data_IF_934576026352
#
_entry.id   IF_934576026352
#
_cell.length_a   1.000
_cell.length_b   1.000
_cell.length_c   1.000
_cell.angle_alpha   90.00
_cell.angle_beta   90.00
_cell.angle_gamma   90.00
#
_symmetry.space_group_name_H-M   'P 1'
#
loop_
_entity.id
_entity.type
_entity.pdbx_description
1 polymer ?
#
# COMPACT_ATOMS: atom_id res chain seq x y z
N UNK A 1 -18.19 9.16 -5.57
CA UNK A 1 -19.52 8.47 -6.14
C UNK A 1 -19.37 8.02 -7.65
N UNK A 2 -18.96 9.05 -8.07
CA UNK A 2 -19.04 8.29 -9.87
C UNK A 2 -18.19 7.31 -10.09
N UNK A 3 -16.85 6.83 -9.64
CA UNK A 3 -16.37 5.66 -10.29
C UNK A 3 -17.36 4.42 -10.19
N UNK A 4 -18.02 4.69 -8.67
CA UNK A 4 -19.16 3.54 -8.67
C UNK A 4 -20.26 3.47 -9.42
N UNK A 5 -20.58 4.64 -9.75
CA UNK A 5 -21.82 4.14 -10.30
C UNK A 5 -21.39 3.85 -11.77
N UNK A 6 -20.37 4.75 -12.69
CA UNK A 6 -19.89 4.69 -13.62
C UNK A 6 -19.93 2.68 -14.14
N UNK A 7 -19.06 2.11 -12.38
CA UNK A 7 -18.39 0.49 -12.66
C UNK A 7 -20.47 -0.47 -13.27
N UNK A 8 -20.93 0.01 -12.02
CA UNK A 8 -22.15 -0.36 -11.89
C UNK A 8 -22.85 -0.38 -13.19
N UNK A 9 -23.17 0.97 -14.06
CA UNK A 9 -23.29 0.79 -15.50
C UNK A 9 -22.77 0.22 -15.95
N UNK A 10 -21.60 -0.29 -16.14
CA UNK A 10 -20.47 -1.08 -17.10
C UNK A 10 -21.50 -2.37 -16.53
N UNK A 11 -21.38 -2.78 -15.30
CA UNK A 11 -21.43 -4.13 -15.38
C UNK A 11 -23.33 -4.73 -15.37
N UNK A 12 -23.87 -3.94 -14.94
CA UNK A 12 -25.34 -4.31 -15.92
C UNK A 12 -25.53 -4.40 -16.87
N UNK A 13 -24.62 -3.47 -17.84
CA UNK A 13 -24.92 -3.71 -19.22
C UNK A 13 -24.17 -5.53 -19.50
N UNK A 14 -23.42 -5.95 -18.88
CA UNK A 14 -23.09 -7.24 -18.91
C UNK A 14 -24.08 -8.14 -18.35
N UNK A 15 -24.90 -7.93 -18.17
CA UNK A 15 -26.05 -8.73 -16.98
C UNK A 15 -25.22 -9.48 -15.70
N UNK A 16 -24.52 -8.71 -15.03
CA UNK A 16 -23.93 -9.03 -14.11
C UNK A 16 -25.12 -9.12 -12.66
N UNK A 17 -25.09 -10.00 -12.04
CA UNK A 17 -26.14 -10.09 -10.90
C UNK A 17 -25.09 -10.93 -9.90
N UNK A 18 -25.83 -10.08 -8.44
CA UNK A 18 -26.31 -9.10 -7.65
C UNK A 18 -26.06 -8.11 -8.48
N UNK A 19 -27.55 -7.16 -8.99
CA UNK A 19 -26.71 -5.71 -9.60
C UNK A 19 -25.91 -4.55 -8.75
N UNK A 20 -24.93 -4.45 -9.12
CA UNK A 20 -23.69 -3.19 -8.00
C UNK A 20 -24.73 -2.44 -7.50
N UNK A 21 -24.39 -1.76 -6.29
CA UNK A 21 -25.15 -0.77 -5.78
C UNK A 21 -24.42 0.08 -4.89
N UNK A 22 -24.38 1.29 -5.06
CA UNK A 22 -23.45 2.20 -4.52
C UNK A 22 -23.96 3.02 -3.08
N UNK A 23 -23.68 2.39 -2.13
CA UNK A 23 -23.97 3.24 -0.88
C UNK A 23 -22.49 4.24 -0.19
N UNK A 24 -22.98 5.46 -0.03
CA UNK A 24 -22.23 6.36 0.36
C UNK A 24 -21.77 6.70 1.85
N UNK A 25 -20.86 7.11 2.25
CA UNK A 25 -20.63 7.02 3.79
C UNK A 25 -19.62 8.16 3.96
N UNK A 26 -20.15 8.56 4.89
CA UNK A 26 -18.72 9.83 5.55
C UNK A 26 -17.12 9.65 5.82
N UNK A 27 -16.79 8.68 6.00
CA UNK A 27 -15.54 7.94 6.54
C UNK A 27 -15.48 6.32 6.27
N UNK A 28 -14.35 5.98 6.52
CA UNK A 28 -14.30 4.72 6.28
C UNK A 28 -14.75 3.57 7.36
N UNK A 29 -15.10 4.39 8.50
CA UNK A 29 -15.54 4.00 9.82
C UNK A 29 -17.23 4.27 9.52
N UNK A 30 -17.19 4.78 9.16
CA UNK A 30 -18.92 4.94 9.07
C UNK A 30 -19.59 4.13 7.87
N UNK A 31 -18.52 3.41 6.80
CA UNK A 31 -18.69 2.50 6.21
C UNK A 31 -18.80 0.87 6.66
N UNK A 32 -18.13 1.10 7.55
CA UNK A 32 -17.56 -0.65 8.10
C UNK A 32 -18.84 -0.72 8.99
N UNK A 33 -19.37 0.56 10.17
CA UNK A 33 -20.46 0.79 10.30
C UNK A 33 -21.85 -0.03 9.59
N UNK A 34 -21.99 0.65 8.61
CA UNK A 34 -22.59 0.24 8.15
C UNK A 34 -22.57 -1.15 7.17
N UNK A 35 -21.78 -1.66 6.81
CA UNK A 35 -21.41 -3.03 6.76
C UNK A 35 -21.86 -3.88 7.79
N UNK A 36 -21.71 -3.68 9.05
CA UNK A 36 -22.06 -4.20 10.57
C UNK A 36 -23.60 -4.12 10.75
N UNK A 37 -24.30 -3.27 10.26
CA UNK A 37 -25.65 -3.21 10.62
C UNK A 37 -26.29 -3.39 8.72
N UNK A 38 -26.17 -4.41 8.21
CA UNK A 38 -26.31 -4.70 7.35
C UNK A 38 -27.01 -3.55 6.08
N UNK A 39 -26.30 -1.64 6.21
CA UNK A 39 -26.84 -1.30 5.18
C UNK A 39 -25.97 -1.25 3.93
N UNK A 40 -25.29 -1.74 4.06
CA UNK A 40 -23.67 -2.24 2.74
C UNK A 40 -23.10 -3.29 2.84
N UNK A 41 -23.00 -4.36 2.00
CA UNK A 41 -22.52 -5.42 1.60
C UNK A 41 -20.64 -5.51 2.16
N UNK A 42 -20.22 -4.47 1.39
CA UNK A 42 -18.81 -4.60 1.10
C UNK A 42 -17.79 -3.56 0.88
N UNK A 43 -16.45 -3.54 1.35
CA UNK A 43 -15.68 -2.49 0.95
C UNK A 43 -14.27 -2.79 0.49
N UNK A 44 -13.65 -2.05 -0.33
CA UNK A 44 -11.95 -2.39 -0.52
C UNK A 44 -11.41 -1.54 0.24
N UNK A 45 -10.59 -2.12 1.47
CA UNK A 45 -9.59 -1.33 2.61
C UNK A 45 -8.06 -1.60 2.19
N UNK A 46 -7.06 -1.18 2.47
CA UNK A 46 -5.71 -0.95 2.67
C UNK A 46 -5.33 -2.10 3.48
N UNK A 47 -4.13 -2.29 3.68
CA UNK A 47 -3.91 -3.39 4.89
C UNK A 47 -3.70 -2.66 6.50
N UNK A 48 -3.47 -1.89 6.61
CA UNK A 48 -3.33 -0.73 7.86
C UNK A 48 -4.91 -0.56 8.29
N UNK A 49 -5.92 -0.34 7.31
CA UNK A 49 -7.44 0.26 7.79
C UNK A 49 -8.03 -0.99 8.48
N UNK A 50 -7.87 -2.23 7.24
CA UNK A 50 -7.62 -3.54 7.40
C UNK A 50 -7.69 -4.16 9.01
N UNK A 51 -6.13 -3.88 9.34
CA UNK A 51 -5.71 -4.35 10.69
C UNK A 51 -6.35 -3.54 11.85
N UNK A 52 -6.26 -2.20 11.78
CA UNK A 52 -6.73 -1.39 12.86
C UNK A 52 -8.44 -1.73 13.13
N UNK A 53 -8.98 -1.60 11.99
CA UNK A 53 -10.33 -2.39 12.45
C UNK A 53 -11.25 -3.63 12.33
N UNK A 54 -10.16 -4.40 12.36
CA UNK A 54 -10.35 -5.82 12.55
C UNK A 54 -11.32 -5.74 13.83
N UNK A 55 -10.38 -5.94 15.19
CA UNK A 55 -10.91 -6.17 16.40
C UNK A 55 -12.18 -5.59 16.36
N UNK A 56 -12.44 -4.14 16.20
CA UNK A 56 -13.73 -3.68 16.07
C UNK A 56 -14.92 -4.29 15.70
N UNK A 57 -14.73 -4.93 14.42
CA UNK A 57 -15.82 -4.69 13.69
C UNK A 57 -15.71 -6.55 12.70
N UNK A 58 -14.96 -7.41 13.18
CA UNK A 58 -14.37 -8.37 12.97
C UNK A 58 -14.94 -8.97 11.26
N UNK A 59 -13.99 -8.32 10.50
CA UNK A 59 -13.79 -8.46 9.15
C UNK A 59 -13.22 -9.61 8.70
N UNK A 60 -14.09 -10.06 7.74
CA UNK A 60 -13.64 -11.13 6.50
C UNK A 60 -13.66 -10.57 4.97
N UNK A 61 -12.48 -11.23 4.75
CA UNK A 61 -11.85 -10.98 3.85
C UNK A 61 -12.37 -11.91 2.24
N UNK A 62 -13.07 -11.45 1.22
CA UNK A 62 -13.68 -12.03 0.19
C UNK A 62 -12.89 -12.31 -1.16
N UNK A 63 -12.14 -11.04 -1.49
CA UNK A 63 -10.84 -10.88 -2.35
C UNK A 63 -10.11 -10.05 -1.91
N UNK A 64 -8.84 -10.87 -2.81
CA UNK A 64 -7.49 -9.61 -2.77
C UNK A 64 -6.90 -9.16 -4.11
N UNK A 65 -6.85 -7.62 -3.95
CA UNK A 65 -6.64 -7.27 -5.14
C UNK A 65 -5.10 -7.90 -5.48
N UNK A 66 -4.80 -8.18 -6.97
CA UNK A 66 -3.91 -8.79 -7.26
C UNK A 66 -3.36 -8.15 -8.60
N UNK A 67 -1.93 -7.49 -8.15
CA UNK A 67 -0.94 -7.12 -8.51
C UNK A 67 -0.23 -7.29 -10.34
N UNK A 68 -0.43 -7.62 -11.14
CA UNK A 68 0.53 -8.46 -12.28
C UNK A 68 -0.03 -10.03 -12.65
N UNK A 69 0.44 -10.21 -13.30
CA UNK A 69 1.01 -11.59 -13.91
C UNK A 69 0.76 -12.61 -13.32
N UNK A 70 1.72 -12.58 -11.96
CA UNK A 70 1.89 -13.52 -11.07
C UNK A 70 1.17 -13.90 -10.18
N UNK A 71 -0.20 -13.74 -10.10
CA UNK A 71 -1.00 -14.30 -9.04
C UNK A 71 -1.04 -13.72 -7.82
N UNK A 72 0.36 -12.86 -7.12
CA UNK A 72 0.80 -12.74 -6.24
C UNK A 72 -0.18 -11.40 -5.34
N UNK A 73 -0.95 -11.86 -4.14
CA UNK A 73 -1.56 -10.43 -3.52
C UNK A 73 -0.92 -9.88 -2.47
N UNK A 74 0.50 -9.83 -2.47
CA UNK A 74 1.48 -9.32 -1.39
C UNK A 74 1.96 -8.22 -2.09
N UNK A 75 2.74 -7.10 -1.77
CA UNK A 75 4.04 -6.66 -1.69
C UNK A 75 5.08 -6.49 -0.81
N UNK A 76 6.44 -6.46 -1.63
CA UNK A 76 7.22 -6.04 -0.54
C UNK A 76 6.98 -4.93 0.03
N UNK A 77 7.42 -4.81 1.63
CA UNK A 77 8.17 -3.27 2.63
C UNK A 77 9.03 -3.31 2.08
N UNK A 78 10.28 -2.40 1.45
CA UNK A 78 11.33 -2.11 1.01
C UNK A 78 11.99 -0.70 2.11
N UNK A 79 13.10 -1.39 2.51
CA UNK A 79 13.61 0.37 2.90
C UNK A 79 15.06 0.44 2.13
N UNK A 80 14.66 1.68 1.17
CA UNK A 80 15.45 2.06 0.56
C UNK A 80 16.59 3.29 1.11
N UNK A 81 17.55 3.35 1.05
CA UNK A 81 18.64 4.13 1.53
C UNK A 81 19.96 4.64 0.78
N UNK A 82 20.05 5.95 1.05
CA UNK A 82 21.60 6.40 0.63
C UNK A 82 22.88 5.16 1.72
N UNK A 83 23.70 5.43 0.39
CA UNK A 83 25.26 4.42 0.48
C UNK A 83 25.79 5.39 1.87
N UNK A 84 25.89 4.78 2.78
CA UNK A 84 26.65 5.12 3.88
C UNK A 84 27.64 4.44 5.15
N UNK A 85 28.40 4.63 5.41
CA UNK A 85 29.36 3.44 6.13
C UNK A 85 28.34 3.66 7.47
N UNK A 86 27.33 4.66 7.92
CA UNK A 86 26.78 4.77 9.19
C UNK A 86 25.24 4.15 9.02
N UNK A 87 25.03 3.06 7.84
CA UNK A 87 23.23 2.78 7.88
C UNK A 87 23.86 1.71 6.88
N UNK A 88 23.88 -0.02 7.98
CA UNK A 88 24.51 -0.84 7.26
C UNK A 88 23.26 -2.08 7.35
N UNK A 89 22.59 -1.77 8.43
CA UNK A 89 21.43 -2.85 8.90
C UNK A 89 20.12 -2.05 9.46
N UNK A 90 19.31 -2.61 9.07
CA UNK A 90 17.97 -2.55 10.04
C UNK A 90 18.17 -1.46 11.58
N UNK A 91 18.68 -2.08 12.39
CA UNK A 91 20.02 -2.07 13.70
C UNK A 91 20.38 0.06 13.58
N UNK A 92 20.12 0.29 12.70
CA UNK A 92 21.22 1.41 12.29
C UNK A 92 20.09 2.70 11.60
N UNK A 93 18.75 2.29 12.23
CA UNK A 93 18.01 3.20 11.65
C UNK A 93 17.40 4.29 13.09
N UNK A 94 17.89 3.98 13.98
CA UNK A 94 17.13 4.99 14.99
C UNK A 94 18.41 6.05 15.20
N UNK A 95 17.51 6.76 14.94
CA UNK A 95 18.03 8.81 14.83
C UNK A 95 18.08 9.25 13.35
N UNK A 96 17.75 8.18 12.00
CA UNK A 96 17.58 8.77 11.12
C UNK A 96 16.76 9.27 10.33
N UNK A 97 16.58 9.67 9.38
CA UNK A 97 15.53 10.64 9.30
C UNK A 97 14.70 10.10 7.87
N UNK A 98 13.60 9.99 7.69
CA UNK A 98 12.39 9.21 6.83
C UNK A 98 11.94 10.13 5.94
N UNK A 99 12.16 9.55 4.42
CA UNK A 99 11.12 10.14 3.97
C UNK A 99 9.46 9.65 3.82
N UNK A 100 8.17 10.17 3.32
CA UNK A 100 7.11 9.64 4.08
C UNK A 100 6.32 10.13 2.77
N UNK A 101 5.19 9.41 2.55
CA UNK A 101 4.17 9.69 1.17
C UNK A 101 2.93 10.67 2.34
N UNK A 102 2.70 11.47 1.51
CA UNK A 102 1.31 12.09 1.94
C UNK A 102 -0.22 11.39 1.10
N UNK A 103 -0.83 11.22 1.66
CA UNK A 103 -1.89 10.80 1.39
C UNK A 103 -3.15 11.67 0.57
N UNK A 104 -2.95 11.59 -0.86
CA UNK A 104 -4.25 12.22 -1.61
C UNK A 104 -4.07 13.37 -2.50
N UNK A 105 -3.07 14.04 -2.47
CA UNK A 105 -2.52 14.51 -3.48
C UNK A 105 -0.90 14.30 -3.76
N UNK A 106 -0.50 14.20 -5.25
CA UNK A 106 1.23 13.90 -5.53
C UNK A 106 2.16 15.11 -5.06
N UNK A 107 1.99 15.46 -3.97
CA UNK A 107 3.24 16.30 -3.35
C UNK A 107 3.50 16.00 -2.53
N UNK A 108 5.49 15.40 -2.77
CA UNK A 108 6.17 14.81 -1.98
C UNK A 108 6.20 15.83 -0.90
N UNK A 109 5.93 15.55 0.03
CA UNK A 109 6.18 16.74 1.48
C UNK A 109 7.76 16.64 1.92
N UNK A 110 8.68 17.63 1.24
CA UNK A 110 9.92 17.83 2.00
C UNK A 110 10.12 18.38 3.19
N UNK A 111 8.70 18.85 3.28
CA UNK A 111 8.81 20.12 4.87
C UNK A 111 8.67 18.76 6.68
N UNK A 112 8.26 17.56 6.06
CA UNK A 112 7.87 16.65 7.45
C UNK A 112 6.62 16.85 7.75
N UNK A 113 5.61 17.95 7.41
CA UNK A 113 4.58 17.82 7.93
C UNK A 113 3.61 17.13 8.13
N UNK A 114 3.55 15.86 7.70
CA UNK A 114 3.35 14.52 7.49
C UNK A 114 3.29 13.84 9.04
N UNK A 115 4.31 14.01 9.51
CA UNK A 115 4.73 13.10 11.09
C UNK A 115 3.99 13.33 11.91
N UNK A 116 3.72 14.06 12.26
CA UNK A 116 2.45 14.38 13.11
C UNK A 116 1.44 13.46 13.47
N UNK A 117 0.75 13.17 12.20
CA UNK A 117 -0.52 12.38 12.15
C UNK A 117 -0.63 10.85 11.93
N UNK A 118 0.92 10.41 12.72
CA UNK A 118 0.62 8.77 13.37
C UNK A 118 0.04 7.66 12.07
N UNK A 119 0.12 8.09 10.99
CA UNK A 119 -0.41 7.03 9.66
C UNK A 119 0.76 6.98 8.95
N UNK A 120 0.92 5.30 8.48
CA UNK A 120 1.98 4.66 7.87
C UNK A 120 2.28 4.90 6.74
N UNK A 121 2.74 6.14 6.61
CA UNK A 121 3.06 7.36 4.96
C UNK A 121 4.46 6.26 3.91
N UNK A 122 4.04 5.07 3.51
CA UNK A 122 4.57 4.60 2.65
C UNK A 122 4.36 5.14 1.30
N UNK A 123 5.65 4.68 0.76
CA UNK A 123 5.51 5.37 -1.06
C UNK A 123 4.26 4.13 -1.78
N UNK A 124 3.57 4.74 -2.44
CA UNK A 124 3.41 3.01 -3.24
C UNK A 124 3.95 3.39 -4.92
N UNK A 125 4.55 4.08 -5.25
CA UNK A 125 5.70 4.51 -5.95
C UNK A 125 7.33 4.59 -5.53
N UNK A 126 8.02 4.09 -6.36
CA UNK A 126 9.27 3.47 -6.32
C UNK A 126 9.89 5.07 -6.44
N UNK A 127 9.70 6.10 -7.75
CA UNK A 127 9.72 6.86 -8.01
C UNK A 127 9.80 8.39 -7.30
N UNK A 128 8.59 8.10 -6.21
CA UNK A 128 8.33 9.20 -5.20
C UNK A 128 9.05 9.22 -4.42
N UNK A 129 9.69 7.98 -3.73
CA UNK A 129 10.48 7.94 -2.62
C UNK A 129 12.20 8.18 -3.25
N UNK A 130 12.39 7.56 -4.47
CA UNK A 130 13.73 7.60 -4.92
C UNK A 130 13.86 9.41 -4.57
N UNK A 131 12.45 10.17 -6.03
CA UNK A 131 12.38 11.50 -6.08
C UNK A 131 12.91 12.45 -4.22
N UNK A 132 12.18 11.84 -3.14
CA UNK A 132 12.51 12.47 -1.91
C UNK A 132 14.11 12.31 -1.33
N UNK A 133 14.38 10.91 -1.51
CA UNK A 133 15.67 10.83 -1.14
C UNK A 133 16.84 11.80 -1.69
N UNK A 134 16.60 11.53 -3.21
CA UNK A 134 17.52 12.66 -3.89
C UNK A 134 17.65 14.12 -3.50
N UNK A 135 16.56 14.46 -3.41
CA UNK A 135 16.02 16.06 -3.46
C UNK A 135 16.08 16.48 -2.09
N UNK A 136 15.82 15.81 -0.99
CA UNK A 136 15.92 16.17 0.18
C UNK A 136 18.02 15.73 1.47
N UNK A 137 17.92 15.81 2.41
CA UNK A 137 19.02 15.00 3.39
C UNK A 137 18.54 14.09 4.08
N UNK A 138 17.41 13.38 3.51
CA UNK A 138 16.92 12.79 3.64
C UNK A 138 17.51 10.88 4.21
N UNK A 139 17.34 10.17 5.43
CA UNK A 139 18.51 9.01 5.23
C UNK A 139 18.05 7.81 4.36
N UNK A 140 16.87 7.44 4.68
CA UNK A 140 15.18 6.52 4.44
C UNK A 140 14.66 6.91 3.94
N UNK A 141 13.81 5.96 2.98
CA UNK A 141 12.60 5.85 2.51
C UNK A 141 12.03 4.46 2.28
N UNK A 142 10.44 4.56 2.69
CA UNK A 142 10.31 3.03 2.72
C UNK A 142 9.27 2.77 1.67
N UNK A 143 8.71 2.13 1.03
CA UNK A 143 8.19 1.83 -0.47
C UNK A 143 7.41 0.65 -0.46
N UNK A 144 6.51 0.54 -1.21
CA UNK A 144 5.71 -1.06 -1.37
C UNK A 144 6.21 -0.95 -2.63
N UNK A 145 6.75 -2.33 -3.13
CA UNK A 145 6.93 -3.15 -4.67
C UNK A 145 6.48 -3.98 -4.67
N UNK A 146 4.85 -4.40 -5.42
CA UNK A 146 5.01 -5.58 -6.23
C UNK A 146 5.85 -6.30 -6.84
N UNK A 147 5.23 -7.57 -6.17
CA UNK A 147 6.02 -9.20 -6.80
C UNK A 147 7.04 -8.71 -7.61
N UNK A 148 6.36 -8.33 -9.37
CA UNK A 148 6.69 -8.28 -10.15
C UNK A 148 7.52 -7.04 -10.98
N UNK A 149 7.04 -5.82 -9.83
CA UNK A 149 7.39 -4.74 -10.64
C UNK A 149 8.74 -5.01 -10.37
N UNK A 150 9.74 -3.80 -11.46
CA UNK A 150 10.84 -3.66 -11.35
C UNK A 150 11.37 -2.59 -10.59
N UNK A 151 12.48 -2.32 -9.89
CA UNK A 151 13.13 -1.33 -8.83
C UNK A 151 12.98 -0.35 -10.08
N UNK A 152 13.24 -0.42 -10.98
CA UNK A 152 13.96 0.53 -12.25
C UNK A 152 12.61 0.44 -13.59
N UNK A 153 11.96 -0.02 -13.42
CA UNK A 153 10.17 0.02 -14.08
C UNK A 153 9.41 1.25 -14.10
N UNK A 154 9.17 1.89 -12.81
CA UNK A 154 9.11 2.74 -12.68
C UNK A 154 9.86 4.23 -12.99
N UNK A 155 9.16 5.33 -13.40
CA UNK A 155 10.00 6.07 -13.72
C UNK A 155 10.91 7.15 -12.89
N UNK A 156 12.04 6.37 -13.28
CA UNK A 156 13.31 7.31 -12.35
C UNK A 156 13.83 8.51 -13.15
N UNK A 157 14.02 9.44 -11.98
CA UNK A 157 14.40 10.68 -12.66
C UNK A 157 15.73 10.98 -13.47
N UNK A 158 16.26 11.12 -14.82
CA UNK A 158 17.33 10.42 -15.47
C UNK A 158 18.96 11.22 -14.90
N UNK A 159 18.84 12.23 -13.96
CA UNK A 159 19.52 12.81 -13.30
C UNK A 159 19.99 11.94 -12.21
N UNK A 160 19.51 10.57 -11.46
CA UNK A 160 19.30 9.94 -10.50
C UNK A 160 20.46 8.66 -10.49
N UNK A 161 21.75 8.57 -10.03
CA UNK A 161 22.29 7.62 -9.89
C UNK A 161 22.02 6.46 -8.93
N UNK A 162 21.56 5.52 -9.33
CA UNK A 162 20.69 4.22 -8.76
C UNK A 162 22.22 3.26 -7.61
N UNK A 163 23.32 3.57 -8.39
CA UNK A 163 24.24 2.98 -7.67
C UNK A 163 24.73 3.80 -6.01
N UNK A 164 24.07 5.24 -6.02
CA UNK A 164 24.19 6.04 -4.64
C UNK A 164 23.36 4.75 -3.52
N UNK A 165 21.94 4.48 -3.79
CA UNK A 165 21.46 3.91 -3.32
C UNK A 165 21.68 2.67 -2.86
N UNK A 166 20.84 1.90 -2.29
CA UNK A 166 20.74 0.28 -1.46
C UNK A 166 19.60 -0.07 -0.79
N UNK A 167 19.03 -1.27 -0.93
CA UNK A 167 18.21 -1.54 0.15
C UNK A 167 18.80 -2.10 1.29
N UNK A 168 18.34 -1.63 2.37
CA UNK A 168 18.21 -2.25 3.53
C UNK A 168 17.86 -3.26 4.32
N UNK A 169 18.05 -3.92 4.58
CA UNK A 169 17.42 -5.39 4.84
C UNK A 169 17.94 -6.05 6.43
N UNK A 170 17.25 -6.57 7.00
CA UNK A 170 17.37 -7.10 8.44
C UNK A 170 18.84 -7.07 8.92
N UNK A 171 19.92 -7.87 7.96
CA UNK A 171 20.85 -8.15 8.82
C UNK A 171 22.23 -7.59 7.70
N UNK A 172 21.83 -6.33 6.51
CA UNK A 172 22.91 -5.93 5.85
C UNK A 172 22.23 -4.71 4.91
N UNK A 173 23.10 -4.54 4.06
CA UNK A 173 22.31 -3.96 2.55
C UNK A 173 22.59 -4.66 1.29
N UNK A 174 21.56 -4.39 0.29
CA UNK A 174 21.97 -5.16 -1.22
C UNK A 174 22.17 -4.04 -1.88
N UNK A 175 22.52 -4.09 -2.81
CA UNK A 175 22.42 -2.98 -4.28
C UNK A 175 20.66 -2.77 -4.48
N UNK A 176 20.71 -2.22 -5.19
CA UNK A 176 19.08 -1.28 -5.25
C UNK A 176 19.02 -2.07 -6.60
N UNK A 177 18.26 -3.36 -6.47
CA UNK A 177 18.06 -4.18 -8.32
C UNK A 177 16.96 -4.68 -7.70
N UNK A 178 16.19 -5.25 -8.63
CA UNK A 178 14.75 -5.73 -8.51
C UNK A 178 15.35 -7.21 -8.06
N UNK A 179 16.34 -7.93 -8.62
CA UNK A 179 16.57 -8.97 -8.25
C UNK A 179 16.71 -9.40 -6.65
N UNK A 180 17.24 -8.61 -5.99
CA UNK A 180 17.57 -8.64 -4.51
C UNK A 180 16.24 -8.10 -3.46
N UNK A 181 15.12 -7.57 -4.01
CA UNK A 181 13.61 -7.44 -3.33
C UNK A 181 13.29 -8.25 -2.44
N UNK A 182 13.11 -9.86 -3.30
CA UNK A 182 12.63 -10.76 -2.78
C UNK A 182 13.55 -11.52 -1.74
N UNK A 183 14.98 -10.76 -1.71
CA UNK A 183 15.95 -11.25 -0.67
C UNK A 183 16.36 -10.40 0.69
N UNK A 184 15.80 -9.28 0.26
CA UNK A 184 16.24 -7.91 1.03
C UNK A 184 14.75 -7.31 1.10
N UNK A 185 13.62 -7.21 2.20
CA UNK A 185 12.85 -6.72 2.18
C UNK A 185 12.31 -6.65 3.95
N UNK A 186 11.67 -5.82 4.26
CA UNK A 186 11.29 -5.51 5.87
C UNK A 186 10.10 -6.40 6.16
N UNK A 187 9.78 -6.98 5.61
CA UNK A 187 8.41 -7.83 5.32
C UNK A 187 7.52 -8.06 3.96
N UNK A 188 6.10 -8.86 4.08
CA UNK A 188 5.28 -9.16 3.20
C UNK A 188 4.16 -8.16 3.57
N UNK A 189 3.47 -7.46 2.86
CA UNK A 189 2.29 -6.45 3.15
C UNK A 189 1.20 -7.53 2.13
N UNK A 190 0.21 -7.22 2.72
CA UNK A 190 -0.97 -7.84 1.58
C UNK A 190 -1.28 -6.64 1.09
N UNK A 191 -1.97 -7.30 0.21
CA UNK A 191 -2.45 -6.07 -0.74
C UNK A 191 -4.16 -5.67 -0.32
N UNK A 192 -4.21 -4.65 -0.95
CA UNK A 192 -5.90 -3.80 -0.50
C UNK A 192 -6.89 -5.26 -0.75
N UNK A 193 -7.44 -5.56 0.65
CA UNK A 193 -8.73 -6.29 0.67
C UNK A 193 -10.36 -5.82 0.30
N UNK A 194 -10.94 -6.73 -0.63
CA UNK A 194 -12.25 -6.40 -0.32
C UNK A 194 -12.91 -7.50 1.18
N UNK A 195 -13.84 -6.84 2.12
CA UNK A 195 -14.09 -7.03 3.42
C UNK A 195 -15.49 -6.99 3.51
N UNK A 196 -16.21 -8.17 4.42
CA UNK A 196 -17.08 -8.04 4.65
C UNK A 196 -17.08 -8.10 6.41
N UNK A 197 -18.80 -8.39 6.74
CA UNK A 197 -18.62 -9.04 8.00
C UNK A 197 -18.75 -9.95 8.80
N UNK A 198 -18.15 -10.16 9.43
CA UNK A 198 -17.91 -11.94 10.08
C UNK A 198 -19.15 -13.04 9.86
N UNK A 199 -20.76 -11.90 10.33
CA UNK A 199 -22.26 -12.77 10.41
C UNK A 199 -22.69 -12.77 8.80
N UNK A 200 -21.55 -12.69 8.12
CA UNK A 200 -22.02 -12.89 6.45
C UNK A 200 -22.02 -14.26 6.48
N UNK A 201 -23.04 -14.90 5.83
CA UNK A 201 -23.31 -16.41 5.29
C UNK A 201 -22.17 -16.46 4.21
N UNK A 202 -21.87 -18.02 4.17
CA UNK A 202 -20.04 -18.29 3.60
C UNK A 202 -21.22 -18.31 2.14
N UNK A 203 -22.44 -18.55 1.79
CA UNK A 203 -23.28 -18.82 0.32
C UNK A 203 -23.26 -17.49 -0.22
N UNK A 204 -23.78 -16.22 0.99
CA UNK A 204 -23.64 -14.79 0.29
C UNK A 204 -22.59 -14.47 -0.11
N UNK A 205 -21.47 -14.64 0.80
CA UNK A 205 -19.93 -14.24 0.30
C UNK A 205 -19.35 -14.62 -1.12
N UNK A 206 -20.07 -16.25 -1.30
CA UNK A 206 -19.80 -16.22 -3.14
C UNK A 206 -20.58 -15.23 -3.88
N UNK A 207 -21.80 -15.02 -3.34
CA UNK A 207 -22.73 -14.34 -4.69
C UNK A 207 -22.46 -13.39 -4.47
N UNK A 208 -21.20 -12.57 -3.94
CA UNK A 208 -20.57 -11.47 -3.79
C UNK A 208 -19.19 -11.00 -4.76
#
# INVERSE_FOLDING_TARGET
ENKCNDLRSVLNLRGTMPPLQCVRAQNTEDCLFRINVDQADLISLDDVTRYRFNDKYNLVDLVSENYGAAQTTNYYLLAVVKKSPDLTSTADLAGKTTCHSLDGNSTIDYSLTGCISGKSDFFDAFSDAMGCLSASNKDVAFVKLPHESTVAGEYVPPQLNLDDFQLLCANGVMPLNSSNAPQCNLGRVPANMVVTRFSESSSRRQDM
#
